data_IF_331576106158
#
_entry.id   IF_331576106158
#
_cell.length_a   1.000
_cell.length_b   1.000
_cell.length_c   1.000
_cell.angle_alpha   90.00
_cell.angle_beta   90.00
_cell.angle_gamma   90.00
#
_symmetry.space_group_name_H-M   'P 1'
#
loop_
_entity.id
_entity.type
_entity.pdbx_description
1 polymer ?
#
# COMPACT_ATOMS: atom_id res chain seq x y z
N UNK A 1 -28.71 5.76 -14.55
CA UNK A 1 -27.75 6.79 -14.05
C UNK A 1 -25.99 6.49 -14.27
N UNK A 2 -25.44 6.53 -15.53
CA UNK A 2 -24.16 6.77 -15.77
C UNK A 2 -23.24 7.36 -14.92
N UNK A 3 -22.97 6.39 -14.19
CA UNK A 3 -22.13 6.90 -12.64
C UNK A 3 -20.47 7.28 -13.75
N UNK A 4 -19.97 8.47 -13.99
CA UNK A 4 -18.84 8.41 -14.99
C UNK A 4 -17.63 7.51 -14.14
N UNK A 5 -17.08 6.64 -14.27
CA UNK A 5 -15.97 6.04 -14.20
C UNK A 5 -14.57 6.50 -14.24
N UNK A 6 -13.89 6.60 -13.30
CA UNK A 6 -12.48 7.65 -14.16
C UNK A 6 -11.42 6.65 -13.72
N UNK A 7 -10.34 6.31 -14.42
CA UNK A 7 -9.23 6.04 -14.11
C UNK A 7 -8.01 6.15 -12.71
N UNK A 8 -8.06 5.78 -12.00
CA UNK A 8 -6.83 6.36 -10.94
C UNK A 8 -6.14 5.06 -10.61
N UNK A 9 -5.21 5.34 -9.81
CA UNK A 9 -3.70 4.63 -8.97
C UNK A 9 -4.57 5.02 -7.99
N UNK A 10 -4.72 2.98 -7.39
CA UNK A 10 -4.58 3.34 -5.64
C UNK A 10 -3.27 2.83 -5.17
N UNK A 11 -2.25 3.60 -5.74
CA UNK A 11 -0.87 3.94 -4.84
C UNK A 11 0.08 2.26 -6.09
N UNK A 12 1.05 2.98 -5.66
CA UNK A 12 2.30 1.76 -6.11
C UNK A 12 2.49 0.58 -5.53
N UNK A 13 2.66 -0.54 -7.20
CA UNK A 13 2.58 -1.80 -7.03
C UNK A 13 3.69 -2.09 -7.08
N UNK A 14 3.82 -3.77 -6.96
CA UNK A 14 5.17 -4.22 -7.11
C UNK A 14 5.58 -4.26 -8.98
N UNK A 15 5.03 -3.84 -9.79
CA UNK A 15 4.61 -3.93 -11.19
C UNK A 15 4.22 -2.44 -11.64
N UNK A 16 4.63 -1.43 -10.72
CA UNK A 16 4.30 -0.19 -11.11
C UNK A 16 2.46 0.17 -10.39
N UNK A 17 2.40 1.52 -10.92
CA UNK A 17 0.90 2.08 -10.14
C UNK A 17 -0.18 0.88 -10.43
N UNK A 18 -0.78 0.71 -9.33
CA UNK A 18 -2.06 0.17 -9.60
C UNK A 18 -3.46 0.44 -10.06
N UNK A 19 -3.54 0.50 -11.24
CA UNK A 19 -4.60 1.86 -11.79
C UNK A 19 -5.88 0.58 -11.94
N UNK A 20 -6.87 0.83 -11.61
CA UNK A 20 -8.27 0.72 -11.63
C UNK A 20 -9.43 1.64 -12.26
N UNK A 21 -10.56 1.65 -12.88
CA UNK A 21 -11.36 2.69 -12.89
C UNK A 21 -12.28 2.70 -11.82
N UNK A 22 -12.25 4.17 -11.04
CA UNK A 22 -13.34 4.17 -10.00
C UNK A 22 -14.89 4.69 -10.51
N UNK A 23 -15.50 4.33 -9.34
CA UNK A 23 -16.86 5.41 -9.12
C UNK A 23 -17.57 5.91 -8.11
N UNK A 24 -17.73 6.75 -7.50
CA UNK A 24 -18.57 7.05 -5.87
C UNK A 24 -19.48 7.92 -5.84
N UNK A 25 -20.67 7.02 -4.80
CA UNK A 25 -21.96 7.54 -5.27
C UNK A 25 -21.93 8.12 -3.37
N UNK A 26 -22.37 9.14 -2.70
CA UNK A 26 -22.67 9.70 -1.50
C UNK A 26 -23.94 8.52 -1.20
N UNK A 27 -24.16 7.86 -0.16
CA UNK A 27 -25.26 7.07 0.31
C UNK A 27 -26.27 7.33 1.19
N UNK A 28 -25.60 8.26 2.53
CA UNK A 28 -26.50 9.07 3.02
C UNK A 28 -26.61 10.80 2.98
N UNK A 29 -27.96 10.67 2.07
CA UNK A 29 -28.07 12.21 1.80
C UNK A 29 -28.91 13.02 2.83
N UNK A 30 -28.96 13.95 3.32
CA UNK A 30 -28.31 14.65 3.71
C UNK A 30 -26.37 14.13 4.57
N UNK A 31 -25.88 15.12 4.12
CA UNK A 31 -24.52 14.78 5.08
C UNK A 31 -24.36 14.65 6.80
N UNK A 32 -23.70 14.07 7.16
CA UNK A 32 -23.25 14.19 8.30
C UNK A 32 -22.66 15.62 8.87
N UNK A 33 -22.76 15.82 10.67
CA UNK A 33 -21.67 17.58 11.23
C UNK A 33 -20.37 17.15 10.57
N UNK A 34 -19.94 15.95 10.52
CA UNK A 34 -18.39 15.52 10.27
C UNK A 34 -18.13 15.16 9.00
N UNK A 35 -19.15 14.26 8.60
CA UNK A 35 -18.61 13.95 7.43
C UNK A 35 -19.79 13.12 6.36
N UNK A 36 -19.50 12.22 5.40
CA UNK A 36 -20.32 11.45 4.60
C UNK A 36 -20.07 10.53 4.29
N UNK A 37 -20.81 9.33 4.12
CA UNK A 37 -20.42 8.08 3.56
C UNK A 37 -20.84 7.78 1.63
N UNK A 38 -19.99 7.49 1.39
CA UNK A 38 -19.60 6.82 -0.04
C UNK A 38 -19.42 5.60 0.03
N UNK A 39 -20.25 5.14 -1.45
CA UNK A 39 -20.09 3.65 -1.96
C UNK A 39 -19.07 4.15 -2.75
N UNK A 40 -17.93 3.53 -2.93
CA UNK A 40 -16.60 3.45 -3.59
C UNK A 40 -16.89 2.53 -4.30
N UNK A 41 -16.79 2.29 -5.54
CA UNK A 41 -16.62 1.01 -6.75
C UNK A 41 -15.24 0.96 -7.29
N UNK A 42 -14.62 0.04 -7.21
CA UNK A 42 -13.37 -0.58 -8.46
C UNK A 42 -13.95 -1.40 -9.04
N UNK A 43 -13.11 -0.98 -10.75
CA UNK A 43 -13.65 -1.86 -11.67
C UNK A 43 -11.43 -2.45 -11.80
N UNK A 44 -11.52 -4.16 -12.13
CA UNK A 44 -10.35 -4.03 -12.58
C UNK A 44 -10.17 -3.67 -14.06
N UNK A 45 -9.25 -3.36 -14.93
CA UNK A 45 -9.22 -3.24 -16.14
C UNK A 45 -9.26 -4.15 -17.14
N UNK A 46 -9.00 -5.61 -16.97
CA UNK A 46 -8.19 -6.61 -17.79
C UNK A 46 -10.15 -7.03 -17.93
N UNK A 47 -10.77 -7.79 -16.47
CA UNK A 47 -11.67 -8.68 -16.14
C UNK A 47 -12.82 -8.07 -16.27
N UNK A 48 -13.11 -6.12 -15.69
CA UNK A 48 -14.15 -6.04 -15.37
C UNK A 48 -14.77 -6.32 -13.85
N UNK A 49 -13.38 -6.58 -13.23
CA UNK A 49 -14.23 -7.49 -12.11
C UNK A 49 -14.41 -6.40 -10.80
N UNK A 50 -15.81 -5.95 -10.42
CA UNK A 50 -16.24 -4.90 -9.36
C UNK A 50 -15.35 -5.62 -7.85
N UNK A 51 -15.14 -4.64 -7.22
CA UNK A 51 -15.00 -4.47 -5.55
C UNK A 51 -16.00 -3.26 -4.96
N UNK A 52 -16.52 -3.42 -4.28
CA UNK A 52 -17.06 -2.45 -3.41
C UNK A 52 -16.76 -1.77 -1.94
N UNK A 53 -16.15 -1.01 -2.02
CA UNK A 53 -15.53 0.07 -0.32
C UNK A 53 -16.92 0.70 0.44
N UNK A 54 -16.81 0.51 1.25
CA UNK A 54 -17.44 1.74 2.50
C UNK A 54 -16.51 2.66 2.81
N UNK A 55 -16.99 3.87 2.50
CA UNK A 55 -16.04 4.81 3.41
C UNK A 55 -16.46 6.01 3.99
N UNK A 56 -15.95 6.50 4.91
CA UNK A 56 -16.46 7.78 5.48
C UNK A 56 -15.47 8.81 5.26
N UNK A 57 -15.96 10.15 5.29
CA UNK A 57 -14.74 11.04 4.81
C UNK A 57 -15.48 12.22 4.71
N UNK A 58 -14.87 13.40 4.89
CA UNK A 58 -14.78 14.46 4.38
C UNK A 58 -15.33 15.20 3.29
N UNK A 59 -16.64 15.71 3.08
CA UNK A 59 -17.90 15.93 1.91
C UNK A 59 -16.17 16.52 0.87
N UNK A 60 -15.60 17.27 1.45
CA UNK A 60 -14.38 17.67 0.10
C UNK A 60 -13.54 17.23 -0.15
N UNK A 61 -13.42 15.31 -0.18
CA UNK A 61 -12.52 14.44 -0.10
C UNK A 61 -13.13 14.19 -1.42
N UNK A 62 -11.73 14.01 -2.40
CA UNK A 62 -11.91 13.43 -3.89
C UNK A 62 -11.58 12.57 -3.99
N UNK A 63 -12.38 11.65 -5.45
CA UNK A 63 -12.19 10.02 -5.62
C UNK A 63 -11.04 9.82 -5.97
N UNK A 64 -10.23 10.78 -5.83
CA UNK A 64 -8.61 10.33 -5.86
C UNK A 64 -7.94 10.28 -4.38
N UNK A 65 -8.36 10.56 -3.63
CA UNK A 65 -8.20 10.43 -2.06
C UNK A 65 -8.78 9.09 -1.78
N UNK A 66 -10.30 9.12 -1.86
CA UNK A 66 -10.80 7.69 -1.69
C UNK A 66 -9.79 6.43 -2.13
N UNK A 67 -9.42 6.56 -3.29
CA UNK A 67 -8.90 5.54 -4.12
C UNK A 67 -7.70 5.30 -3.52
N UNK A 68 -6.83 6.44 -3.20
CA UNK A 68 -6.13 6.19 -2.60
C UNK A 68 -5.51 5.22 -0.95
N UNK A 69 -7.06 6.02 -0.35
CA UNK A 69 -7.63 5.10 0.62
C UNK A 69 -7.70 3.77 0.85
N UNK A 70 -8.41 3.63 -0.11
CA UNK A 70 -8.63 2.08 -0.70
C UNK A 70 -7.59 1.52 -0.62
N UNK A 71 -6.56 1.73 -1.71
CA UNK A 71 -5.53 1.35 -2.08
C UNK A 71 -4.68 1.12 -1.03
N UNK A 72 -4.58 1.46 0.29
CA UNK A 72 -3.47 1.10 1.40
C UNK A 72 -3.86 -0.39 1.79
N UNK A 73 -5.15 -0.56 2.18
CA UNK A 73 -5.55 -1.53 2.44
C UNK A 73 -4.06 -3.05 1.94
N UNK A 74 -3.84 -3.04 0.90
CA UNK A 74 -3.01 -3.57 0.45
C UNK A 74 -1.43 -3.62 0.71
N UNK A 75 -1.53 -2.27 1.18
CA UNK A 75 -0.18 -2.13 1.71
C UNK A 75 -0.13 -3.02 3.22
N UNK A 76 -1.33 -2.50 4.06
CA UNK A 76 -1.04 -3.10 5.25
C UNK A 76 -1.05 -4.38 5.29
N UNK A 77 -1.70 -5.86 4.23
CA UNK A 77 -1.68 -7.17 4.00
C UNK A 77 -0.20 -7.23 3.72
N UNK A 78 0.15 -6.55 2.83
CA UNK A 78 1.59 -6.73 2.44
C UNK A 78 2.54 -6.58 3.80
N UNK A 79 2.54 -5.43 4.37
CA UNK A 79 2.78 -6.16 5.82
C UNK A 79 3.09 -6.40 6.54
N UNK A 80 1.49 -6.90 6.67
CA UNK A 80 1.19 -8.23 7.47
C UNK A 80 1.98 -10.00 7.11
N UNK A 81 2.18 -10.24 5.44
CA UNK A 81 2.97 -11.32 4.86
C UNK A 81 4.20 -10.72 5.20
N UNK A 82 5.20 -10.17 4.98
CA UNK A 82 6.23 -9.62 5.43
C UNK A 82 6.86 -9.80 6.57
N UNK A 83 5.86 -9.38 8.07
CA UNK A 83 6.22 -9.98 9.14
C UNK A 83 6.06 -11.56 9.49
N UNK A 84 4.79 -11.94 8.68
CA UNK A 84 5.03 -13.29 8.96
C UNK A 84 6.34 -14.10 8.68
N UNK A 85 6.52 -13.83 7.68
CA UNK A 85 7.71 -14.44 6.54
C UNK A 85 8.93 -14.34 7.06
N UNK A 86 9.29 -12.98 7.75
CA UNK A 86 10.67 -12.44 8.09
C UNK A 86 10.73 -12.34 9.12
N UNK A 87 9.53 -11.96 10.28
CA UNK A 87 9.65 -12.02 11.95
C UNK A 87 8.86 -12.71 12.53
N UNK A 88 8.91 -14.04 12.26
CA UNK A 88 7.45 -14.79 12.55
C UNK A 88 6.65 -14.96 13.72
N UNK A 89 5.50 -13.59 12.95
CA UNK A 89 4.90 -13.31 13.65
C UNK A 89 3.30 -14.72 13.50
N UNK A 90 3.92 -15.58 13.01
CA UNK A 90 2.53 -16.72 13.22
C UNK A 90 3.38 -17.84 13.48
N UNK A 91 4.87 -17.80 14.19
CA UNK A 91 5.81 -18.62 15.25
C UNK A 91 6.23 -18.32 16.44
N UNK A 92 5.08 -18.45 17.09
CA UNK A 92 4.73 -18.27 18.78
C UNK A 92 3.90 -19.54 19.08
N UNK A 93 4.38 -19.77 20.07
CA UNK A 93 3.67 -21.23 21.34
C UNK A 93 2.92 -20.43 22.42
N UNK A 94 2.58 -19.18 22.26
CA UNK A 94 2.22 -18.44 23.76
C UNK A 94 0.65 -18.64 23.71
N UNK A 95 0.55 -19.14 24.86
CA UNK A 95 -1.15 -19.44 25.45
C UNK A 95 -1.32 -18.57 26.08
N UNK A 96 -0.55 -17.20 26.44
CA UNK A 96 -1.57 -16.25 27.73
C UNK A 96 -2.14 -15.17 26.78
N UNK A 97 -3.17 -14.06 26.96
CA UNK A 97 -3.29 -13.04 25.95
C UNK A 97 -2.16 -11.97 26.41
N UNK A 98 -1.55 -11.81 27.46
CA UNK A 98 -0.37 -10.89 27.48
C UNK A 98 0.31 -11.06 26.90
N UNK A 99 1.14 -13.00 26.78
CA UNK A 99 2.87 -13.33 26.20
C UNK A 99 1.87 -12.93 24.93
N UNK A 100 1.11 -13.10 23.99
CA UNK A 100 0.33 -13.37 22.56
C UNK A 100 0.76 -11.75 21.87
N UNK A 101 0.08 -10.50 22.90
CA UNK A 101 0.10 -9.16 22.59
C UNK A 101 1.40 -8.45 22.93
N UNK A 102 2.45 -8.98 23.63
CA UNK A 102 4.00 -8.43 23.59
C UNK A 102 4.63 -8.74 22.43
N UNK A 103 4.25 -10.62 22.00
CA UNK A 103 5.18 -10.66 21.05
C UNK A 103 4.38 -10.06 19.38
N UNK A 104 2.86 -9.88 19.44
CA UNK A 104 2.31 -8.84 18.32
C UNK A 104 3.00 -7.64 17.86
N UNK A 105 3.32 -7.34 19.33
CA UNK A 105 3.85 -5.68 19.24
C UNK A 105 5.27 -5.63 19.47
N UNK A 106 6.11 -6.71 19.59
CA UNK A 106 7.54 -6.65 19.29
C UNK A 106 7.51 -6.63 17.85
N UNK A 107 6.79 -8.05 17.56
CA UNK A 107 7.22 -8.41 16.07
C UNK A 107 6.73 -7.02 15.16
N UNK A 108 5.49 -6.43 15.52
CA UNK A 108 5.54 -4.91 14.45
C UNK A 108 5.98 -4.01 14.98
N UNK A 109 6.88 -3.81 15.81
CA UNK A 109 7.55 -2.96 16.45
C UNK A 109 9.33 -2.57 15.47
N UNK A 110 9.68 -4.10 15.23
CA UNK A 110 10.80 -5.10 14.32
C UNK A 110 10.44 -4.59 13.06
N UNK A 111 9.29 -4.95 12.47
CA UNK A 111 9.31 -4.39 11.12
C UNK A 111 9.01 -3.11 10.80
N UNK A 112 8.46 -2.37 11.57
CA UNK A 112 8.53 -0.98 11.55
C UNK A 112 10.08 -0.43 11.22
N UNK A 113 10.81 -0.72 12.36
CA UNK A 113 12.10 -0.34 12.40
C UNK A 113 13.14 -1.08 10.79
N UNK A 114 12.66 -2.36 10.84
CA UNK A 114 13.51 -2.53 9.25
C UNK A 114 12.66 -1.98 7.91
N UNK A 115 11.94 -1.53 8.12
CA UNK A 115 11.17 -0.75 7.05
C UNK A 115 11.63 0.58 6.61
N UNK A 116 11.52 1.09 7.87
CA UNK A 116 12.53 2.73 8.40
C UNK A 116 14.06 2.23 7.99
N UNK A 117 15.19 1.53 8.11
CA UNK A 117 16.23 1.16 7.83
C UNK A 117 15.99 0.67 6.19
N UNK A 118 15.15 0.31 5.40
CA UNK A 118 15.46 -0.28 4.39
C UNK A 118 15.20 1.62 3.55
N UNK A 119 14.01 2.25 3.88
CA UNK A 119 13.95 3.44 3.38
C UNK A 119 15.37 4.48 3.47
N UNK A 120 15.59 3.97 4.62
CA UNK A 120 17.01 5.11 4.42
C UNK A 120 18.03 4.45 3.66
N UNK A 121 18.45 3.62 3.74
CA UNK A 121 19.03 2.77 2.37
C UNK A 121 18.85 3.32 1.17
N UNK A 122 17.34 3.01 0.94
CA UNK A 122 17.17 3.27 -0.69
C UNK A 122 17.20 4.86 -0.74
N UNK A 123 17.20 5.63 0.32
CA UNK A 123 17.70 7.47 -0.08
C UNK A 123 18.63 7.70 0.15
N UNK A 124 19.30 7.09 0.61
CA UNK A 124 21.04 7.03 0.54
C UNK A 124 21.76 6.32 -0.89
N UNK A 125 21.15 5.30 -1.56
CA UNK A 125 21.23 5.04 -2.92
C UNK A 125 21.05 6.10 -4.18
N UNK A 126 19.46 6.72 -4.22
CA UNK A 126 19.17 7.28 -4.53
C UNK A 126 19.92 8.73 -4.88
N UNK A 127 20.56 9.34 -3.75
CA UNK A 127 21.48 10.73 -4.01
C UNK A 127 22.11 9.84 -4.02
N UNK A 128 23.03 8.74 -4.12
CA UNK A 128 24.50 8.54 -4.42
C UNK A 128 24.26 8.48 -6.43
N UNK A 129 23.45 7.64 -6.58
CA UNK A 129 23.11 7.44 -8.14
C UNK A 129 23.08 9.15 -8.92
N UNK A 130 22.15 9.84 -8.02
CA UNK A 130 21.76 11.27 -8.61
C UNK A 130 23.48 12.21 -9.15
N UNK A 131 24.14 12.18 -7.63
CA UNK A 131 25.27 12.56 -7.39
C UNK A 131 26.57 12.34 -8.33
N UNK A 132 26.17 11.06 -8.49
CA UNK A 132 27.64 10.37 -9.39
C UNK A 132 27.28 9.29 -10.33
N UNK A 133 26.23 9.96 -11.61
CA UNK A 133 25.95 8.24 -12.10
C UNK A 133 26.97 7.35 -13.27
N UNK A 134 28.15 8.24 -13.26
CA UNK A 134 29.19 7.18 -13.81
C UNK A 134 29.61 5.68 -13.10
N UNK A 135 29.34 6.07 -11.49
CA UNK A 135 29.55 4.55 -11.06
C UNK A 135 28.43 3.23 -10.74
N UNK A 136 27.58 3.67 -11.75
CA UNK A 136 26.49 2.38 -12.33
C UNK A 136 26.97 1.47 -12.74
N UNK A 137 28.11 1.59 -13.30
CA UNK A 137 29.07 0.27 -14.17
C UNK A 137 29.72 -0.12 -13.15
N UNK A 138 29.40 -2.06 -12.82
CA UNK A 138 29.86 -2.73 -12.15
C UNK A 138 31.35 -2.95 -12.13
N UNK A 139 32.56 -3.05 -11.71
CA UNK A 139 33.87 -3.12 -11.44
C UNK A 139 34.11 -4.12 -12.15
N UNK A 140 33.75 -5.44 -12.25
CA UNK A 140 33.63 -6.65 -12.35
C UNK A 140 33.79 -6.78 -14.11
N UNK A 141 34.92 -7.22 -15.19
CA UNK A 141 34.67 -7.14 -16.34
C UNK A 141 33.86 -8.29 -16.67
N UNK A 142 32.59 -8.05 -17.73
CA UNK A 142 32.07 -8.65 -18.27
C UNK A 142 32.72 -9.81 -19.02
N UNK A 143 33.39 -10.54 -19.10
CA UNK A 143 33.44 -12.11 -19.44
C UNK A 143 32.87 -12.20 -20.91
N UNK A 144 33.32 -11.82 -22.05
CA UNK A 144 32.99 -12.05 -23.37
C UNK A 144 33.55 -13.33 -23.50
N UNK A 145 31.83 -14.33 -23.49
CA UNK A 145 32.56 -15.72 -23.67
C UNK A 145 32.33 -15.45 -25.50
N UNK A 146 33.50 -15.95 -26.11
CA UNK A 146 33.50 -16.23 -27.85
C UNK A 146 33.41 -17.50 -28.23
#
# INVERSE_FOLDING_TARGET
>A
PQTAWARLSAGAGNQGPREYEWTCQPINTPPEAIGQRYLLVRRTLDEGRLTAYLAFAPVTCSLAELALAAGARWAIERCFQETKSQLGLDQYEVRTWHGWYRHITLVMAAHAFLVGCRQRVLKKNLYRFQIDPSRSRSPWPTFAVG
#
